data_IF_317030716921
#
_entry.id   IF_317030716921
#
_cell.length_a   1.000
_cell.length_b   1.000
_cell.length_c   1.000
_cell.angle_alpha   90.00
_cell.angle_beta   90.00
_cell.angle_gamma   90.00
#
_symmetry.space_group_name_H-M   'P 1'
#
loop_
_entity.id
_entity.type
_entity.pdbx_description
1 polymer ?
#
# COMPACT_ATOMS: atom_id res chain seq x y z
N UNK A 1 31.18 -16.44 -17.75
CA UNK A 1 30.89 -15.55 -17.29
C UNK A 1 30.20 -15.39 -15.92
N UNK A 2 31.30 -15.22 -14.53
CA UNK A 2 31.24 -15.11 -13.32
C UNK A 2 30.20 -14.29 -12.65
N UNK A 3 29.08 -14.07 -12.21
CA UNK A 3 28.60 -13.49 -11.65
C UNK A 3 29.06 -12.96 -10.26
N UNK A 4 29.35 -12.00 -9.95
CA UNK A 4 29.94 -11.58 -8.52
C UNK A 4 28.49 -11.41 -7.41
N UNK A 5 28.33 -12.03 -6.62
CA UNK A 5 27.28 -11.62 -5.90
C UNK A 5 27.25 -10.06 -4.87
N UNK A 6 27.28 -9.18 -5.26
CA UNK A 6 27.41 -8.25 -3.93
C UNK A 6 26.62 -8.49 -3.01
N UNK A 7 27.35 -9.01 -2.04
CA UNK A 7 26.08 -8.92 -0.43
C UNK A 7 26.28 -7.71 0.26
N UNK A 8 25.28 -6.98 -0.04
CA UNK A 8 24.82 -5.68 0.76
C UNK A 8 24.16 -5.85 2.49
N UNK A 9 25.15 -5.95 3.04
CA UNK A 9 25.22 -5.87 4.67
C UNK A 9 24.90 -4.74 5.06
N UNK A 10 23.22 -4.53 5.60
CA UNK A 10 22.37 -3.67 6.34
C UNK A 10 23.21 -3.74 7.97
N UNK A 11 23.17 -2.78 8.24
CA UNK A 11 23.50 -2.68 10.05
C UNK A 11 22.26 -2.24 10.78
N UNK A 12 21.12 -3.34 11.05
CA UNK A 12 19.92 -2.84 11.42
C UNK A 12 19.93 -2.61 13.17
N UNK A 13 20.13 -1.47 13.29
CA UNK A 13 20.09 -0.78 14.53
C UNK A 13 18.03 -0.81 14.82
N UNK A 14 17.50 -1.80 15.19
CA UNK A 14 16.21 -1.75 15.46
C UNK A 14 16.07 -0.33 16.59
N UNK A 15 15.34 0.57 16.18
CA UNK A 15 14.61 1.53 17.35
C UNK A 15 14.43 0.86 18.64
N UNK A 16 14.96 1.17 19.58
CA UNK A 16 13.81 0.83 20.66
C UNK A 16 12.45 0.92 20.53
N UNK A 17 11.59 0.85 20.71
CA UNK A 17 9.99 0.56 20.98
C UNK A 17 9.95 1.24 22.47
N UNK A 18 10.70 1.92 22.92
CA UNK A 18 10.37 1.99 24.52
C UNK A 18 10.33 3.85 24.17
N UNK A 19 8.99 4.28 23.80
CA UNK A 19 9.38 5.49 24.19
C UNK A 19 9.27 6.49 25.15
N UNK A 20 9.82 7.22 25.78
CA UNK A 20 9.81 7.32 27.29
C UNK A 20 9.16 9.00 26.92
N UNK A 21 8.52 9.24 28.18
CA UNK A 21 7.30 9.87 28.44
C UNK A 21 7.93 11.63 28.15
N UNK A 22 9.18 11.93 28.38
CA UNK A 22 9.87 13.02 27.82
C UNK A 22 10.05 13.12 26.32
N UNK A 23 10.06 12.08 25.35
CA UNK A 23 9.88 12.37 23.93
C UNK A 23 8.57 12.82 23.67
N UNK A 24 7.35 12.13 24.38
CA UNK A 24 6.10 12.75 24.34
C UNK A 24 5.92 14.27 24.16
N UNK A 25 6.79 14.60 24.95
CA UNK A 25 6.56 15.95 25.20
C UNK A 25 7.30 17.05 24.39
N UNK A 26 8.29 16.29 23.61
CA UNK A 26 8.86 17.31 22.49
C UNK A 26 7.92 17.43 21.54
N UNK A 27 7.79 18.89 21.47
CA UNK A 27 6.67 19.54 20.38
C UNK A 27 6.92 19.38 18.95
N UNK A 28 7.60 18.03 18.69
CA UNK A 28 8.04 17.67 17.29
C UNK A 28 6.49 18.13 16.64
N UNK A 29 6.73 18.87 16.10
CA UNK A 29 5.56 19.95 15.05
C UNK A 29 4.51 20.62 15.42
N UNK A 30 4.26 22.01 15.85
CA UNK A 30 3.26 22.75 16.00
C UNK A 30 2.80 22.58 14.99
N UNK A 31 3.24 22.35 13.74
CA UNK A 31 2.27 22.19 12.62
C UNK A 31 1.18 20.96 12.83
N UNK A 32 -0.13 21.95 13.61
CA UNK A 32 -1.14 20.89 13.41
C UNK A 32 -1.73 19.87 11.90
N UNK A 33 -1.88 18.72 11.91
CA UNK A 33 -2.00 18.05 10.75
C UNK A 33 -3.65 18.19 9.97
N UNK A 34 -3.12 19.20 9.12
CA UNK A 34 -4.44 19.59 8.73
C UNK A 34 -4.83 18.93 7.05
N UNK A 35 -5.88 18.05 7.41
CA UNK A 35 -6.43 17.05 6.27
C UNK A 35 -7.21 18.30 5.07
N UNK A 36 -6.62 18.58 4.54
CA UNK A 36 -7.37 19.27 2.82
C UNK A 36 -8.60 18.17 2.38
N UNK A 37 -9.79 18.09 2.12
CA UNK A 37 -10.45 17.02 1.19
C UNK A 37 -10.61 17.77 -0.43
N UNK A 38 -10.46 16.79 -1.30
CA UNK A 38 -10.13 17.29 -2.46
C UNK A 38 -11.00 18.95 -2.79
N UNK A 39 -12.38 18.51 -2.24
CA UNK A 39 -12.92 19.76 -2.59
C UNK A 39 -12.70 20.69 -1.96
N UNK A 40 -11.79 20.82 -1.12
CA UNK A 40 -10.88 22.37 -0.94
C UNK A 40 -9.84 23.15 -1.19
N UNK A 41 -9.21 22.08 -2.36
CA UNK A 41 -8.53 22.61 -3.11
C UNK A 41 -9.31 23.22 -4.44
N UNK A 42 -9.52 24.39 -4.52
CA UNK A 42 -10.18 25.05 -5.80
C UNK A 42 -9.14 24.97 -6.56
N UNK A 43 -9.83 24.72 -7.78
CA UNK A 43 -8.62 24.07 -9.08
C UNK A 43 -7.84 25.45 -9.41
N UNK A 44 -6.60 25.39 -9.64
CA UNK A 44 -5.84 26.42 -9.92
C UNK A 44 -6.57 27.44 -11.38
N UNK A 45 -6.74 27.76 -11.20
CA UNK A 45 -7.28 28.67 -12.73
C UNK A 45 -5.83 28.96 -13.05
N UNK A 46 -5.45 28.58 -14.46
CA UNK A 46 -3.91 29.16 -15.14
C UNK A 46 -3.76 30.47 -15.56
N UNK A 47 -4.66 31.12 -15.37
CA UNK A 47 -4.52 32.81 -15.90
C UNK A 47 -3.64 33.48 -14.94
N UNK A 48 -2.87 32.63 -13.60
CA UNK A 48 -2.61 34.46 -12.53
C UNK A 48 -0.58 34.02 -12.45
N UNK A 49 -0.31 33.37 -13.88
CA UNK A 49 1.46 33.45 -13.29
C UNK A 49 2.06 34.05 -14.61
N UNK A 50 1.97 35.16 -14.75
CA UNK A 50 2.84 35.91 -15.80
C UNK A 50 4.00 37.31 -14.69
N UNK A 51 5.03 36.23 -14.50
CA UNK A 51 5.99 36.92 -14.25
C UNK A 51 7.12 35.95 -13.45
N UNK A 52 8.37 35.62 -13.77
CA UNK A 52 9.91 35.10 -13.07
C UNK A 52 9.82 33.99 -13.13
N UNK A 53 10.90 32.76 -13.25
CA UNK A 53 11.75 33.64 -14.45
C UNK A 53 12.49 32.25 -14.24
N UNK A 54 13.32 31.52 -15.57
CA UNK A 54 13.94 30.57 -16.01
C UNK A 54 13.91 29.11 -15.67
N UNK A 55 13.72 28.70 -17.03
CA UNK A 55 14.41 27.08 -17.53
C UNK A 55 14.89 26.44 -16.64
N UNK A 56 14.42 25.27 -16.45
CA UNK A 56 14.66 23.81 -16.43
C UNK A 56 13.75 22.73 -17.46
N UNK A 57 14.50 22.40 -18.11
CA UNK A 57 13.33 21.50 -18.86
C UNK A 57 12.96 19.99 -18.14
N UNK A 58 12.47 19.42 -17.14
CA UNK A 58 12.74 18.79 -16.71
C UNK A 58 10.91 17.99 -17.20
N UNK A 59 11.35 17.37 -18.38
CA UNK A 59 10.33 16.50 -18.69
C UNK A 59 9.54 16.29 -17.40
N UNK A 60 8.30 16.04 -17.58
CA UNK A 60 7.21 15.33 -16.81
C UNK A 60 7.01 14.03 -17.21
N UNK A 61 8.02 13.32 -17.31
CA UNK A 61 7.77 12.00 -17.72
C UNK A 61 6.82 11.46 -16.47
N UNK A 62 4.99 11.92 -16.85
CA UNK A 62 4.27 11.09 -16.47
C UNK A 62 4.13 9.69 -17.19
N UNK A 63 4.91 8.80 -16.01
CA UNK A 63 4.32 7.51 -15.92
C UNK A 63 3.27 7.47 -16.07
N UNK A 64 2.86 7.21 -17.03
CA UNK A 64 1.05 6.89 -17.00
C UNK A 64 0.88 5.66 -16.20
N UNK A 65 0.38 5.85 -15.36
CA UNK A 65 0.28 4.59 -14.78
C UNK A 65 -0.72 4.11 -15.32
N UNK A 66 -0.92 3.30 -15.97
CA UNK A 66 -2.01 2.70 -16.34
C UNK A 66 -3.05 1.95 -15.12
N UNK A 67 -3.57 2.36 -14.63
CA UNK A 67 -4.79 1.43 -13.72
C UNK A 67 -5.48 1.06 -14.20
N UNK A 68 -5.09 -0.36 -14.62
CA UNK A 68 -6.29 -1.45 -15.21
C UNK A 68 -7.22 -0.87 -14.25
N UNK A 69 -8.54 -0.89 -14.23
CA UNK A 69 -9.82 -0.36 -13.85
C UNK A 69 -10.26 -1.94 -13.88
N UNK A 70 -9.96 -2.75 -12.81
CA UNK A 70 -10.43 -3.89 -12.31
C UNK A 70 -11.83 -3.04 -11.50
N UNK A 71 -12.61 -3.56 -12.32
CA UNK A 71 -14.31 -3.26 -11.67
C UNK A 71 -13.96 -3.94 -10.19
N UNK A 72 -14.90 -2.61 -9.35
CA UNK A 72 -14.72 -2.90 -7.16
C UNK A 72 -14.88 -4.37 -7.04
N UNK A 73 -15.99 -4.80 -8.04
CA UNK A 73 -16.45 -6.06 -7.83
C UNK A 73 -15.48 -7.68 -8.02
N UNK A 74 -14.34 -7.45 -9.30
CA UNK A 74 -13.30 -8.02 -9.72
C UNK A 74 -12.03 -8.11 -8.22
N UNK A 75 -11.52 -6.85 -7.90
CA UNK A 75 -10.78 -6.39 -7.05
C UNK A 75 -10.96 -7.14 -5.60
N UNK A 76 -12.97 -7.47 -5.21
CA UNK A 76 -13.06 -7.97 -4.27
C UNK A 76 -12.96 -9.37 -4.19
N UNK A 77 -13.36 -9.79 -5.03
CA UNK A 77 -13.81 -11.07 -5.67
C UNK A 77 -12.19 -11.86 -5.55
N UNK A 78 -10.73 -11.28 -5.79
CA UNK A 78 -9.73 -11.94 -6.08
C UNK A 78 -9.15 -11.47 -4.69
N UNK A 79 -9.87 -10.91 -3.75
CA UNK A 79 -9.53 -10.72 -2.55
C UNK A 79 -9.87 -11.32 -1.77
N UNK A 80 -11.30 -12.05 -1.90
CA UNK A 80 -11.77 -13.13 -0.97
C UNK A 80 -10.94 -14.40 -1.75
N UNK A 81 -10.90 -14.80 -2.68
CA UNK A 81 -10.39 -15.95 -3.18
C UNK A 81 -8.77 -16.15 -2.67
N UNK A 82 -7.65 -14.90 -2.63
CA UNK A 82 -6.49 -15.13 -1.83
C UNK A 82 -6.54 -15.21 -0.38
N UNK A 83 -8.01 -15.35 0.42
CA UNK A 83 -7.78 -15.11 1.73
C UNK A 83 -8.40 -16.39 2.10
N UNK A 84 -9.52 -17.06 1.29
CA UNK A 84 -9.73 -18.56 1.35
C UNK A 84 -8.30 -19.51 0.89
N UNK A 85 -7.54 -19.25 0.21
CA UNK A 85 -6.80 -19.84 -0.42
C UNK A 85 -5.63 -19.93 1.21
N UNK A 86 -5.19 -18.36 1.47
CA UNK A 86 -4.79 -18.95 2.73
C UNK A 86 -4.79 -19.66 3.87
N UNK A 87 -6.17 -19.15 4.25
CA UNK A 87 -6.84 -19.82 5.31
C UNK A 87 -6.71 -21.71 5.15
N UNK A 88 -6.79 -22.04 3.93
CA UNK A 88 -7.34 -23.38 3.89
C UNK A 88 -5.24 -23.93 3.84
N UNK A 89 -4.36 -23.25 3.59
CA UNK A 89 -3.24 -23.73 3.28
C UNK A 89 -2.99 -23.74 5.26
N UNK A 90 -3.40 -22.82 5.63
CA UNK A 90 -2.98 -22.93 7.12
C UNK A 90 -3.92 -23.55 7.66
N UNK A 91 -4.38 -23.80 7.69
CA UNK A 91 -5.62 -24.92 8.11
C UNK A 91 -4.68 -27.00 7.83
N UNK A 92 -4.04 -26.61 6.75
CA UNK A 92 -3.71 -27.69 5.89
C UNK A 92 -1.85 -28.05 7.01
N UNK A 93 -1.86 -26.90 7.32
CA UNK A 93 -0.67 -27.23 8.23
C UNK A 93 -0.33 -27.35 9.15
N UNK A 94 -1.93 -27.10 9.89
CA UNK A 94 -2.51 -27.40 11.34
C UNK A 94 -2.74 -28.86 11.25
N UNK A 95 -3.06 -29.35 10.41
CA UNK A 95 -4.24 -30.57 10.60
C UNK A 95 -5.39 -30.60 10.62
N UNK A 96 -5.86 -29.15 10.59
CA UNK A 96 -7.48 -29.15 10.87
C UNK A 96 -8.37 -29.03 10.05
N UNK A 97 -8.79 -30.61 9.16
CA UNK A 97 -9.53 -30.89 8.70
C UNK A 97 -10.69 -30.47 8.56
N UNK A 98 -11.47 -30.42 9.65
CA UNK A 98 -13.08 -29.62 9.91
C UNK A 98 -12.72 -28.22 9.20
N UNK A 99 -11.39 -27.76 9.32
CA UNK A 99 -11.66 -25.94 8.82
C UNK A 99 -11.29 -26.23 7.45
N UNK A 100 -10.73 -27.55 6.80
CA UNK A 100 -10.67 -27.57 5.82
C UNK A 100 -11.73 -27.81 4.71
N UNK A 101 -12.22 -28.44 5.35
CA UNK A 101 -13.57 -29.10 4.56
C UNK A 101 -14.64 -28.08 4.43
N UNK A 102 -14.88 -27.17 5.39
CA UNK A 102 -15.55 -26.03 6.10
C UNK A 102 -15.19 -25.12 4.31
N UNK A 103 -13.51 -24.49 4.24
CA UNK A 103 -13.44 -23.56 3.50
C UNK A 103 -13.59 -24.25 1.94
N UNK A 104 -13.17 -25.67 1.63
CA UNK A 104 -13.64 -26.21 0.27
C UNK A 104 -15.07 -26.04 0.09
N UNK A 105 -16.14 -26.17 1.20
CA UNK A 105 -17.73 -25.77 0.55
C UNK A 105 -17.56 -24.30 0.46
N UNK A 106 -17.28 -23.62 1.09
CA UNK A 106 -17.20 -21.80 1.07
C UNK A 106 -16.95 -21.66 -0.67
N UNK A 107 -15.39 -22.02 -0.54
CA UNK A 107 -15.01 -22.28 -2.69
C UNK A 107 -15.98 -22.39 -3.66
N UNK A 108 -16.23 -23.72 -3.20
CA UNK A 108 -17.68 -24.61 -4.17
C UNK A 108 -18.56 -23.60 -4.63
N UNK A 109 -18.77 -22.99 -3.34
CA UNK A 109 -20.19 -21.90 -3.59
C UNK A 109 -19.93 -21.04 -4.06
N UNK A 110 -18.83 -20.37 -3.93
CA UNK A 110 -17.90 -19.11 -4.97
C UNK A 110 -18.18 -19.43 -6.43
N UNK A 111 -18.25 -20.58 -6.97
CA UNK A 111 -17.54 -20.79 -8.41
C UNK A 111 -18.53 -21.09 -8.59
N UNK A 112 -20.19 -21.67 -8.21
CA UNK A 112 -21.38 -22.15 -8.57
C UNK A 112 -22.11 -20.77 -8.77
N UNK A 113 -21.79 -19.76 -8.06
CA UNK A 113 -22.80 -18.33 -8.47
C UNK A 113 -22.49 -17.40 -9.13
#
# INVERSE_FOLDING_TARGET
>A
MRHSRVVQSYDYAAPSLEVTEAELLKPCSLKGWTSYTVAQMGIPHPDLLQKVEEQVPVQPQRSCIVRRSHSIADAHRLTIHRNVTRRMQAAKERGDEKLLRALEAELREMISA
#
